data_IF_531518512497
#
_entry.id   IF_531518512497
#
_cell.length_a   1.000
_cell.length_b   1.000
_cell.length_c   1.000
_cell.angle_alpha   90.00
_cell.angle_beta   90.00
_cell.angle_gamma   90.00
#
_symmetry.space_group_name_H-M   'P 1'
#
loop_
_entity.id
_entity.type
_entity.pdbx_description
1 polymer ?
#
# COMPACT_ATOMS: atom_id res chain seq x y z
N UNK A 1 0.78 19.14 -14.46
CA UNK A 1 0.78 18.12 -15.26
C UNK A 1 0.75 16.82 -15.22
N UNK A 2 -0.22 16.01 -16.14
CA UNK A 2 0.14 14.71 -15.83
C UNK A 2 1.70 14.00 -15.39
N UNK A 3 1.94 13.09 -14.32
CA UNK A 3 3.66 13.04 -14.32
C UNK A 3 4.16 11.76 -15.23
N UNK A 4 5.47 12.50 -15.96
CA UNK A 4 5.76 11.45 -16.59
C UNK A 4 5.42 12.21 -18.15
N UNK A 5 4.56 13.04 -18.71
CA UNK A 5 3.77 13.18 -19.45
C UNK A 5 4.57 13.23 -20.83
N UNK A 6 5.68 13.27 -21.01
CA UNK A 6 6.26 12.58 -22.17
C UNK A 6 7.20 11.41 -22.21
N UNK A 7 6.83 10.50 -21.08
CA UNK A 7 6.92 9.30 -21.43
C UNK A 7 6.25 8.54 -21.67
N UNK A 8 5.10 8.70 -21.00
CA UNK A 8 3.65 8.27 -20.81
C UNK A 8 2.59 8.55 -21.68
N UNK A 9 2.08 7.72 -22.24
CA UNK A 9 1.12 8.35 -22.80
C UNK A 9 -0.40 8.69 -22.84
N UNK A 10 -0.12 9.45 -21.30
CA UNK A 10 -1.78 9.59 -20.63
C UNK A 10 -3.12 10.46 -21.56
N UNK A 11 -2.31 11.33 -22.49
CA UNK A 11 -3.48 11.70 -23.45
C UNK A 11 -4.11 10.74 -23.83
N UNK A 12 -3.30 10.08 -24.41
CA UNK A 12 -3.89 8.39 -25.43
C UNK A 12 -5.06 7.67 -24.73
N UNK A 13 -4.72 7.08 -22.95
CA UNK A 13 -5.42 6.73 -22.20
C UNK A 13 -6.84 7.54 -22.05
N UNK A 14 -6.58 8.82 -21.67
CA UNK A 14 -7.76 9.38 -21.22
C UNK A 14 -8.75 9.53 -22.31
N UNK A 15 -8.10 9.85 -23.80
CA UNK A 15 -9.06 10.04 -24.54
C UNK A 15 -10.09 8.90 -25.24
N UNK A 16 -9.68 7.53 -24.60
CA UNK A 16 -10.25 5.82 -24.21
C UNK A 16 -11.43 6.25 -23.46
N UNK A 17 -11.54 7.28 -22.61
CA UNK A 17 -12.14 7.25 -21.69
C UNK A 17 -13.14 8.65 -21.37
N UNK A 18 -14.28 8.49 -20.58
CA UNK A 18 -15.33 8.92 -20.80
C UNK A 18 -16.15 9.27 -19.23
N UNK A 19 -16.40 10.19 -18.90
CA UNK A 19 -16.88 10.45 -17.53
C UNK A 19 -18.38 10.25 -17.53
N UNK A 20 -19.01 9.54 -16.98
CA UNK A 20 -20.64 9.75 -16.91
C UNK A 20 -21.35 9.09 -15.76
N UNK A 21 -22.35 9.50 -15.89
CA UNK A 21 -23.04 8.73 -14.57
C UNK A 21 -23.16 7.11 -14.70
N UNK A 22 -23.14 6.48 -13.56
CA UNK A 22 -23.00 5.45 -13.60
C UNK A 22 -24.40 4.69 -13.55
N UNK A 23 -25.56 4.55 -12.54
CA UNK A 23 -26.90 4.63 -12.86
C UNK A 23 -27.65 5.47 -11.54
N UNK A 24 -28.91 5.46 -11.62
CA UNK A 24 -29.91 6.22 -10.57
C UNK A 24 -29.80 5.48 -9.11
N UNK A 25 -29.47 4.35 -9.50
CA UNK A 25 -29.87 3.39 -7.66
C UNK A 25 -28.34 4.13 -7.25
N UNK A 26 -27.03 4.47 -7.69
CA UNK A 26 -25.95 4.81 -7.53
C UNK A 26 -25.70 6.50 -7.25
N UNK A 27 -26.87 7.36 -7.44
CA UNK A 27 -27.19 8.36 -7.04
C UNK A 27 -26.60 9.44 -7.93
N UNK A 28 -27.16 8.87 -9.29
CA UNK A 28 -25.78 9.21 -10.61
C UNK A 28 -24.65 9.86 -10.21
N UNK A 29 -23.62 8.89 -9.49
CA UNK A 29 -22.55 9.13 -9.20
C UNK A 29 -21.73 8.87 -10.73
N UNK A 30 -21.05 10.27 -10.90
CA UNK A 30 -20.13 9.64 -12.12
C UNK A 30 -18.63 8.69 -11.96
N UNK A 31 -18.29 8.04 -13.43
CA UNK A 31 -17.17 6.78 -12.78
C UNK A 31 -16.63 7.12 -14.76
N UNK A 32 -15.54 6.34 -14.66
CA UNK A 32 -15.11 6.26 -16.23
C UNK A 32 -15.36 5.14 -17.02
N UNK A 33 -15.73 5.40 -17.78
CA UNK A 33 -16.23 4.43 -18.88
C UNK A 33 -15.37 4.50 -20.26
N UNK A 34 -15.22 3.17 -20.63
CA UNK A 34 -14.41 2.83 -21.95
C UNK A 34 -14.86 3.37 -23.03
N UNK A 35 -14.82 4.66 -24.07
CA UNK A 35 -15.75 4.71 -25.30
C UNK A 35 -15.60 3.59 -26.37
N UNK A 36 -16.49 3.67 -26.79
CA UNK A 36 -17.11 2.73 -28.01
C UNK A 36 -16.36 3.47 -28.84
N UNK A 37 -14.98 3.12 -29.65
CA UNK A 37 -14.36 3.40 -30.86
C UNK A 37 -14.29 2.59 -31.34
N UNK A 38 -13.51 2.29 -32.66
CA UNK A 38 -13.14 1.40 -33.84
C UNK A 38 -11.33 1.03 -32.93
N UNK A 39 -10.78 2.10 -32.62
CA UNK A 39 -9.69 2.03 -32.22
C UNK A 39 -8.95 2.08 -30.48
N UNK A 40 -10.15 1.58 -29.98
CA UNK A 40 -10.00 1.56 -28.55
C UNK A 40 -8.75 0.60 -28.04
N UNK A 41 -9.21 -0.88 -28.22
CA UNK A 41 -8.06 -1.50 -27.69
C UNK A 41 -6.73 -1.20 -28.06
N UNK A 42 -6.41 -0.62 -29.20
CA UNK A 42 -5.01 -0.11 -30.02
C UNK A 42 -4.53 0.78 -29.12
N UNK A 43 -5.28 1.65 -28.57
CA UNK A 43 -4.78 2.77 -27.95
C UNK A 43 -4.68 2.31 -26.33
N UNK A 44 -5.48 1.44 -25.99
CA UNK A 44 -5.35 1.01 -24.64
C UNK A 44 -3.94 0.01 -24.27
N UNK A 45 -3.97 -1.08 -25.64
CA UNK A 45 -2.67 -2.04 -25.45
C UNK A 45 -1.17 -0.72 -26.01
N UNK A 46 -1.47 0.21 -26.77
CA UNK A 46 -0.39 0.98 -26.40
C UNK A 46 0.08 1.91 -25.45
N UNK A 47 -0.87 2.78 -24.47
CA UNK A 47 -0.63 2.82 -23.45
C UNK A 47 -0.02 1.59 -22.57
N UNK A 48 -1.06 0.72 -22.16
CA UNK A 48 -0.01 -0.26 -21.01
C UNK A 48 1.49 -0.61 -21.73
N UNK A 49 1.67 -0.61 -22.62
CA UNK A 49 3.07 -1.16 -23.24
C UNK A 49 4.03 -0.08 -22.29
N UNK A 50 3.71 1.25 -23.09
CA UNK A 50 4.45 2.48 -22.53
C UNK A 50 4.42 2.78 -21.48
N UNK A 51 3.20 2.33 -20.30
CA UNK A 51 3.57 2.49 -19.16
C UNK A 51 4.51 1.61 -18.48
N UNK A 52 4.10 0.21 -18.90
CA UNK A 52 4.63 -1.12 -18.21
C UNK A 52 6.80 -1.19 -18.49
N UNK A 53 6.56 -0.33 -19.89
CA UNK A 53 8.18 0.06 -20.38
C UNK A 53 8.44 0.64 -19.26
N UNK A 54 8.02 2.07 -19.19
CA UNK A 54 8.47 3.06 -18.56
C UNK A 54 8.82 2.66 -16.88
N UNK A 55 7.78 2.01 -16.07
CA UNK A 55 7.87 1.30 -14.98
C UNK A 55 8.98 0.32 -14.48
N UNK A 56 9.75 -0.68 -15.93
CA UNK A 56 10.11 -1.29 -15.28
C UNK A 56 11.88 -0.90 -15.58
N UNK A 57 11.93 0.35 -16.72
CA UNK A 57 13.39 1.53 -16.54
C UNK A 57 13.26 1.93 -15.49
N UNK A 58 12.40 2.43 -14.80
CA UNK A 58 12.72 3.01 -13.57
C UNK A 58 13.04 2.11 -12.28
N UNK A 59 12.44 1.36 -12.13
CA UNK A 59 12.62 0.24 -11.24
C UNK A 59 14.22 -0.37 -11.55
N UNK A 60 14.48 -0.79 -12.77
CA UNK A 60 15.73 -1.21 -12.89
C UNK A 60 16.89 -0.02 -12.35
N UNK A 61 16.81 1.37 -13.03
CA UNK A 61 17.59 2.15 -12.70
C UNK A 61 17.38 2.55 -10.91
N UNK A 62 16.11 1.99 -10.08
CA UNK A 62 16.44 2.24 -8.86
C UNK A 62 16.86 1.22 -7.96
N UNK A 63 16.69 -0.06 -8.55
CA UNK A 63 17.45 -1.80 -8.71
C UNK A 63 19.10 -1.34 -8.07
N UNK A 64 19.29 -1.17 -9.66
CA UNK A 64 20.78 -0.18 -9.11
C UNK A 64 21.22 0.27 -7.72
N UNK A 65 20.91 1.64 -7.66
CA UNK A 65 21.04 2.46 -6.54
C UNK A 65 21.01 1.64 -5.26
N UNK A 66 20.16 1.04 -4.93
CA UNK A 66 20.16 0.17 -3.85
C UNK A 66 20.46 -1.08 -3.48
N UNK A 67 21.38 -1.69 -4.39
CA UNK A 67 21.59 -2.99 -4.34
C UNK A 67 22.63 -3.20 -3.32
N UNK A 68 23.74 -2.41 -3.13
CA UNK A 68 25.04 -2.84 -2.32
C UNK A 68 23.76 -2.73 -0.73
N UNK A 69 22.96 -1.77 -0.54
CA UNK A 69 21.98 -1.89 0.84
C UNK A 69 21.29 -3.03 0.98
N UNK A 70 21.03 -4.09 -0.04
CA UNK A 70 20.02 -5.08 0.74
C UNK A 70 21.31 -6.33 -0.02
N UNK A 71 22.31 -6.14 0.35
CA UNK A 71 23.46 -7.51 0.50
C UNK A 71 23.13 -8.08 1.91
N UNK A 72 23.58 -9.58 2.06
CA UNK A 72 22.95 -9.82 3.36
C UNK A 72 24.13 -9.31 4.08
N UNK A 73 23.56 -8.98 4.96
CA UNK A 73 24.63 -8.68 6.73
C UNK A 73 24.69 -9.97 6.95
N UNK A 74 25.51 -11.23 7.42
CA UNK A 74 25.47 -12.48 7.73
C UNK A 74 25.93 -12.42 9.71
N UNK A 75 26.26 -11.14 9.99
CA UNK A 75 26.12 -10.76 11.34
C UNK A 75 25.45 -9.88 12.10
N UNK A 76 24.34 -10.15 11.44
CA UNK A 76 22.69 -9.67 12.14
C UNK A 76 22.41 -10.81 13.34
N UNK A 77 22.28 -10.98 14.25
CA UNK A 77 21.24 -11.78 15.46
C UNK A 77 19.82 -11.23 15.00
N UNK A 78 19.36 -12.50 15.48
CA UNK A 78 17.63 -12.81 14.84
C UNK A 78 17.19 -11.67 16.22
N UNK A 79 18.30 -10.79 17.44
CA UNK A 79 17.28 -10.40 18.54
C UNK A 79 17.70 -8.87 18.06
N UNK A 80 18.86 -8.10 16.97
CA UNK A 80 18.53 -7.17 16.80
C UNK A 80 17.61 -6.03 16.75
N UNK A 81 17.80 -5.19 17.48
CA UNK A 81 16.64 -4.62 16.70
C UNK A 81 16.38 -3.40 15.16
N UNK A 82 15.80 -3.88 14.82
CA UNK A 82 16.02 -3.39 13.44
C UNK A 82 14.81 -2.49 14.06
N UNK A 83 13.79 -2.16 13.98
CA UNK A 83 12.74 -0.79 14.29
C UNK A 83 13.28 0.05 15.40
N UNK A 84 14.20 1.00 15.43
CA UNK A 84 14.62 2.05 16.29
C UNK A 84 13.57 2.37 17.22
N UNK A 85 14.00 3.12 17.83
CA UNK A 85 12.71 3.80 18.87
C UNK A 85 12.17 5.26 17.81
N UNK A 86 12.88 5.80 17.39
CA UNK A 86 12.54 6.74 16.25
C UNK A 86 11.77 6.06 15.16
N UNK A 87 11.60 5.29 14.34
CA UNK A 87 10.76 4.19 13.69
C UNK A 87 9.35 3.76 14.09
N UNK A 88 9.96 3.54 15.03
CA UNK A 88 8.86 2.77 15.66
C UNK A 88 7.72 3.65 16.17
N UNK A 89 8.31 5.10 17.26
CA UNK A 89 7.29 6.18 17.44
C UNK A 89 6.56 6.76 16.24
N UNK A 90 7.13 6.58 14.98
CA UNK A 90 6.45 7.46 13.95
C UNK A 90 5.43 6.41 12.95
N UNK A 91 5.54 5.43 13.42
CA UNK A 91 4.41 4.26 13.18
C UNK A 91 3.52 3.85 13.89
N UNK A 92 3.62 4.10 15.55
CA UNK A 92 2.65 3.55 16.25
C UNK A 92 1.85 3.89 16.03
N UNK A 93 1.11 5.03 15.76
CA UNK A 93 -0.53 5.36 15.61
C UNK A 93 -1.05 4.68 14.31
N UNK A 94 -0.47 4.24 13.18
CA UNK A 94 -0.76 3.77 12.51
C UNK A 94 -1.03 1.62 12.46
N UNK A 95 0.19 1.43 13.43
CA UNK A 95 -0.22 0.13 13.76
C UNK A 95 -1.06 -0.15 15.01
N UNK A 96 -1.24 0.74 15.79
CA UNK A 96 -2.75 0.75 16.83
C UNK A 96 -3.49 0.64 15.72
N UNK A 97 -3.98 1.26 14.60
CA UNK A 97 -5.51 1.71 14.07
C UNK A 97 -5.90 0.47 13.33
N UNK A 98 -4.68 -0.10 12.68
CA UNK A 98 -5.01 -1.69 11.93
C UNK A 98 -4.83 -2.88 13.42
N UNK A 99 -4.76 -2.95 13.62
CA UNK A 99 -4.82 -3.56 15.05
C UNK A 99 -6.50 -3.60 15.77
N UNK A 100 -6.74 -2.25 15.24
CA UNK A 100 -8.55 -2.31 15.95
C UNK A 100 -9.27 -3.18 14.68
N UNK A 101 -8.72 -1.92 13.54
CA UNK A 101 -9.68 -2.50 12.13
C UNK A 101 -8.97 -4.00 11.63
N UNK A 102 -9.55 -4.87 12.22
CA UNK A 102 -9.03 -6.34 12.13
C UNK A 102 -10.30 -6.80 10.89
N UNK A 103 -10.25 -8.21 10.87
CA UNK A 103 -11.57 -9.31 10.14
C UNK A 103 -11.66 -10.08 10.54
N UNK A 104 -11.26 -10.69 11.50
CA UNK A 104 -11.46 -11.57 12.40
C UNK A 104 -10.99 -11.56 13.96
N UNK A 105 -11.15 -12.17 15.09
CA UNK A 105 -11.17 -12.23 16.80
C UNK A 105 -9.63 -12.82 16.48
N UNK A 106 -9.26 -13.71 15.66
CA UNK A 106 -7.82 -14.27 15.92
C UNK A 106 -6.48 -13.89 15.11
N UNK A 107 -6.91 -12.62 14.02
CA UNK A 107 -5.85 -11.86 13.18
C UNK A 107 -5.37 -10.86 14.52
N UNK A 108 -5.53 -10.75 15.23
CA UNK A 108 -4.55 -9.75 15.93
C UNK A 108 -5.08 -9.64 17.78
N UNK A 109 -4.23 -10.20 18.32
CA UNK A 109 -4.57 -10.00 19.89
C UNK A 109 -5.05 -8.66 20.41
N UNK A 110 -5.66 -8.48 21.59
CA UNK A 110 -6.16 -6.95 22.07
C UNK A 110 -4.98 -5.97 22.08
N UNK A 111 -5.47 -4.96 21.85
CA UNK A 111 -4.70 -3.87 21.55
C UNK A 111 -5.01 -2.52 22.17
N UNK A 112 -4.25 -2.06 23.16
CA UNK A 112 -4.20 -0.75 24.21
C UNK A 112 -4.47 0.55 23.60
N UNK A 113 -4.76 1.22 23.37
CA UNK A 113 -4.03 2.97 22.88
C UNK A 113 -2.78 3.41 23.35
N UNK A 114 -1.78 3.75 22.36
CA UNK A 114 -1.02 4.47 22.89
C UNK A 114 -1.09 5.40 23.97
N UNK A 115 -0.16 5.34 24.92
CA UNK A 115 -0.09 6.28 26.29
C UNK A 115 0.45 7.27 26.39
N UNK A 116 1.23 7.64 25.18
CA UNK A 116 1.46 8.83 24.57
C UNK A 116 3.03 9.26 25.14
N UNK A 117 3.89 8.72 26.02
CA UNK A 117 4.77 8.47 26.56
C UNK A 117 6.42 8.23 26.34
N UNK A 118 5.90 6.41 26.33
CA UNK A 118 7.11 5.61 26.26
C UNK A 118 6.58 4.39 24.96
N UNK A 119 7.65 4.35 24.29
CA UNK A 119 7.47 2.97 23.60
C UNK A 119 7.00 1.49 24.63
N UNK A 120 6.43 0.41 23.79
CA UNK A 120 6.92 -0.82 24.34
C UNK A 120 8.26 -1.15 24.92
N UNK A 121 8.37 -1.69 26.07
CA UNK A 121 9.47 -2.16 27.03
C UNK A 121 9.53 -3.27 27.56
N UNK A 122 8.21 -4.02 27.04
CA UNK A 122 8.22 -5.37 27.60
C UNK A 122 8.60 -6.81 26.80
N UNK A 123 10.13 -6.55 27.57
CA UNK A 123 11.16 -7.55 26.58
C UNK A 123 10.99 -9.43 26.71
N UNK A 124 10.35 -9.68 27.86
CA UNK A 124 9.86 -10.79 28.39
C UNK A 124 8.18 -11.58 27.91
N UNK A 125 7.81 -12.33 28.10
CA UNK A 125 6.82 -13.07 27.93
C UNK A 125 5.47 -12.94 28.64
N UNK A 126 5.30 -11.53 28.76
CA UNK A 126 3.91 -11.14 29.44
C UNK A 126 2.89 -11.69 27.99
N UNK A 127 2.41 -12.99 28.31
CA UNK A 127 2.20 -13.64 27.04
C UNK A 127 0.94 -12.78 26.36
N UNK A 128 0.65 -11.65 26.55
CA UNK A 128 -0.44 -10.60 25.83
C UNK A 128 -0.06 -9.14 26.13
N UNK A 129 1.66 -8.99 25.61
CA UNK A 129 1.72 -6.85 25.43
C UNK A 129 0.21 -6.59 24.57
N UNK A 130 -0.31 -5.53 25.20
CA UNK A 130 -1.60 -4.96 24.53
C UNK A 130 -1.00 -3.87 23.51
N UNK A 131 0.29 -3.44 23.90
CA UNK A 131 0.83 -2.52 23.29
C UNK A 131 1.17 -2.36 22.31
N UNK A 132 0.33 -1.23 20.97
CA UNK A 132 0.45 -1.43 19.96
C UNK A 132 2.01 -2.07 18.98
N UNK A 133 2.45 -2.18 18.99
CA UNK A 133 3.99 -2.29 18.32
C UNK A 133 5.07 -2.98 19.79
N UNK A 134 5.03 -4.56 20.07
CA UNK A 134 5.24 -4.87 21.09
C UNK A 134 6.91 -4.57 20.59
N UNK A 135 7.63 -5.04 21.89
CA UNK A 135 9.22 -4.86 21.61
C UNK A 135 9.66 -5.96 20.86
N UNK A 136 8.85 -6.97 21.32
CA UNK A 136 9.51 -8.14 20.26
C UNK A 136 9.29 -8.05 18.58
N UNK A 137 8.42 -7.16 18.90
CA UNK A 137 8.12 -6.97 16.82
C UNK A 137 8.81 -6.14 16.37
N UNK A 138 9.74 -5.63 17.52
CA UNK A 138 10.83 -4.60 16.66
C UNK A 138 11.97 -5.41 16.37
N UNK A 139 12.30 -6.34 16.72
CA UNK A 139 13.39 -7.25 16.65
C UNK A 139 13.30 -8.05 14.93
N UNK A 140 14.49 -8.15 13.68
CA UNK A 140 14.49 -8.85 13.23
C UNK A 140 14.05 -10.54 12.60
N UNK A 141 14.31 -10.77 14.15
CA UNK A 141 13.52 -12.60 14.17
C UNK A 141 12.06 -12.11 13.73
N UNK A 142 10.82 -11.07 14.21
CA UNK A 142 9.92 -11.05 13.70
C UNK A 142 9.46 -10.87 11.76
N UNK A 143 10.45 -10.79 11.55
CA UNK A 143 10.37 -10.62 9.84
C UNK A 143 11.42 -11.80 9.30
N UNK A 144 11.86 -12.77 10.23
CA UNK A 144 12.63 -14.22 9.99
C UNK A 144 11.26 -15.02 9.79
N UNK A 145 10.02 -15.14 10.28
CA UNK A 145 8.97 -15.74 10.34
C UNK A 145 8.20 -16.42 9.16
N UNK A 146 8.80 -18.22 9.17
CA UNK A 146 8.15 -18.51 7.98
C UNK A 146 6.39 -18.88 6.86
N UNK A 147 6.39 -18.41 6.25
CA UNK A 147 4.82 -18.58 6.10
C UNK A 147 4.82 -20.04 6.19
N UNK A 148 3.75 -20.77 6.82
CA UNK A 148 3.56 -21.93 6.42
C UNK A 148 1.88 -22.23 6.65
N UNK A 149 1.74 -23.32 4.98
CA UNK A 149 0.65 -23.21 4.43
C UNK A 149 -0.30 -24.30 5.59
N UNK A 150 -1.59 -24.10 5.29
CA UNK A 150 -2.57 -23.93 6.67
C UNK A 150 -3.75 -24.60 5.28
N UNK A 151 -4.71 -25.51 6.70
CA UNK A 151 -5.98 -25.29 5.95
C UNK A 151 -6.89 -24.40 5.48
N UNK A 152 -7.65 -24.16 4.81
CA UNK A 152 -8.52 -23.33 4.88
C UNK A 152 -8.91 -22.70 6.44
N UNK A 153 -9.60 -21.28 6.46
CA UNK A 153 -9.72 -20.68 8.02
C UNK A 153 -8.60 -20.50 8.99
N UNK A 154 -7.37 -21.41 8.79
CA UNK A 154 -6.73 -21.44 10.23
C UNK A 154 -5.29 -20.42 9.29
N UNK A 155 -5.26 -19.05 9.04
CA UNK A 155 -4.38 -18.32 8.42
C UNK A 155 -3.72 -17.64 9.89
N UNK A 156 -4.87 -17.08 10.46
CA UNK A 156 -4.00 -16.03 11.58
C UNK A 156 -3.25 -17.14 12.62
N UNK A 157 -4.23 -18.28 12.77
CA UNK A 157 -4.17 -19.02 14.00
C UNK A 157 -2.23 -19.86 13.33
N UNK A 158 -2.42 -19.93 12.13
CA UNK A 158 -0.94 -20.36 11.86
C UNK A 158 0.44 -19.32 11.32
N UNK A 159 -0.09 -18.16 11.17
CA UNK A 159 1.01 -17.27 10.46
C UNK A 159 0.72 -15.70 10.98
N UNK A 160 -0.45 -15.54 12.23
CA UNK A 160 -0.14 -14.55 12.69
C UNK A 160 0.71 -13.55 13.01
N UNK A 161 1.57 -14.56 13.57
CA UNK A 161 2.98 -13.73 14.04
C UNK A 161 3.92 -12.91 12.78
N UNK A 162 3.87 -13.60 11.65
CA UNK A 162 4.33 -13.53 10.30
C UNK A 162 3.72 -12.28 9.67
N UNK A 163 2.96 -12.80 9.31
CA UNK A 163 1.56 -11.65 9.07
C UNK A 163 1.48 -10.18 9.87
N UNK A 164 1.66 -10.26 10.96
CA UNK A 164 2.36 -9.10 11.67
C UNK A 164 3.32 -8.21 11.45
N UNK A 165 4.26 -9.32 11.12
CA UNK A 165 5.91 -9.00 10.61
C UNK A 165 5.44 -7.77 8.92
N UNK A 166 4.89 -8.37 8.38
CA UNK A 166 4.01 -8.58 6.94
C UNK A 166 3.48 -6.90 7.21
N UNK A 167 2.80 -6.93 7.57
CA UNK A 167 2.00 -5.27 8.02
C UNK A 167 2.34 -4.09 8.64
N UNK A 168 3.92 -4.36 9.55
CA UNK A 168 4.77 -3.43 9.63
C UNK A 168 5.63 -3.50 8.78
N UNK A 169 6.07 -4.08 8.13
CA UNK A 169 6.61 -3.53 6.27
C UNK A 169 6.20 -3.17 5.36
N UNK A 170 4.56 -3.47 5.12
CA UNK A 170 3.83 -2.79 4.16
C UNK A 170 3.89 -0.93 5.06
N UNK A 171 3.66 -1.02 6.50
CA UNK A 171 3.56 0.32 7.36
C UNK A 171 5.02 1.20 7.11
N UNK A 172 6.27 0.61 7.05
CA UNK A 172 7.61 0.68 6.79
C UNK A 172 7.50 1.82 5.33
N UNK A 173 7.20 0.62 3.96
CA UNK A 173 6.98 1.22 2.75
C UNK A 173 5.94 2.44 2.71
N UNK A 174 4.94 2.42 3.37
CA UNK A 174 4.09 3.66 3.56
C UNK A 174 5.10 5.23 4.23
N UNK A 175 5.77 4.63 5.06
CA UNK A 175 6.37 6.11 5.81
C UNK A 175 7.44 6.13 4.99
N UNK A 176 8.03 5.27 4.25
CA UNK A 176 9.12 6.18 3.44
C UNK A 176 10.58 5.42 3.81
N UNK A 177 10.36 4.62 5.36
CA UNK A 177 11.45 4.07 5.79
C UNK A 177 12.61 2.81 5.24
N UNK A 178 13.03 3.23 4.30
CA UNK A 178 13.71 2.40 3.61
C UNK A 178 14.61 2.32 3.94
N UNK A 179 15.68 3.03 4.58
CA UNK A 179 16.59 2.34 5.43
C UNK A 179 16.61 1.17 6.16
N UNK A 180 15.38 1.65 7.14
CA UNK A 180 14.70 0.49 8.14
C UNK A 180 14.87 -0.93 7.14
N UNK A 181 13.84 -0.83 5.89
CA UNK A 181 13.25 -1.58 4.98
C UNK A 181 14.71 -2.61 4.41
N UNK A 182 15.57 -2.24 3.99
CA UNK A 182 17.16 -2.50 3.74
C UNK A 182 17.53 -3.30 4.49
N UNK A 183 17.48 -2.64 5.80
CA UNK A 183 18.20 -3.26 6.86
C UNK A 183 17.51 -4.97 7.13
N UNK A 184 16.07 -4.67 7.15
CA UNK A 184 15.62 -5.83 7.51
C UNK A 184 15.41 -6.94 6.17
N UNK A 185 15.87 -6.58 5.09
CA UNK A 185 15.73 -6.97 3.64
C UNK A 185 17.38 -7.84 3.95
N UNK A 186 18.16 -7.25 3.98
CA UNK A 186 19.96 -7.66 4.59
C UNK A 186 20.15 -8.66 5.57
N UNK A 187 19.11 -8.86 6.19
CA UNK A 187 18.89 -10.08 7.87
C UNK A 187 18.74 -11.04 7.15
N UNK A 188 19.61 -12.11 7.79
CA UNK A 188 19.64 -13.26 7.17
C UNK A 188 18.17 -14.10 7.20
N UNK A 189 17.74 -14.82 6.56
CA UNK A 189 16.89 -16.06 6.36
C UNK A 189 15.75 -15.20 6.47
N UNK A 190 15.53 -13.70 6.17
CA UNK A 190 14.21 -13.15 6.15
C UNK A 190 13.55 -13.50 4.29
N UNK A 191 12.29 -13.86 4.75
CA UNK A 191 11.82 -14.40 3.32
C UNK A 191 10.35 -13.96 2.97
N UNK A 192 10.52 -12.50 3.10
CA UNK A 192 9.40 -11.70 2.47
C UNK A 192 8.58 -11.92 1.31
N UNK A 193 9.67 -12.81 0.44
CA UNK A 193 9.12 -12.64 -1.19
C UNK A 193 8.16 -14.04 -1.16
N UNK A 194 7.74 -14.83 -0.07
CA UNK A 194 6.59 -15.98 0.28
C UNK A 194 5.35 -15.31 0.75
N UNK A 195 5.86 -14.04 1.59
CA UNK A 195 4.72 -12.72 1.77
C UNK A 195 3.96 -12.16 0.92
N UNK A 196 4.31 -12.35 -0.33
CA UNK A 196 4.17 -11.23 -1.84
C UNK A 196 2.24 -11.28 -2.10
N UNK A 197 2.01 -12.70 -2.18
CA UNK A 197 0.98 -12.60 -3.09
C UNK A 197 0.14 -14.06 -2.02
N UNK A 198 -0.85 -13.98 -1.32
CA UNK A 198 -1.48 -14.91 0.18
C UNK A 198 -2.93 -14.63 0.15
N UNK A 199 -3.55 -15.58 0.90
CA UNK A 199 -4.96 -15.41 0.86
C UNK A 199 -5.44 -16.20 2.38
N UNK A 200 -5.94 -14.90 2.67
CA UNK A 200 -6.46 -15.17 4.11
C UNK A 200 -7.13 -16.67 3.95
N UNK A 201 -7.49 -16.84 2.58
CA UNK A 201 -9.16 -17.99 2.78
C UNK A 201 -8.49 -19.12 1.79
N UNK A 202 -7.77 -20.15 1.86
CA UNK A 202 -6.71 -20.52 0.55
C UNK A 202 -7.53 -20.90 -0.42
N UNK A 203 -9.02 -20.92 -0.51
CA UNK A 203 -9.85 -21.58 -1.94
C UNK A 203 -10.34 -20.01 -2.06
N UNK A 204 -9.74 -19.22 -2.00
CA UNK A 204 -10.50 -17.81 -2.53
C UNK A 204 -9.63 -17.07 -3.36
N UNK A 205 -9.40 -15.59 -4.03
CA UNK A 205 -8.53 -14.98 -4.90
C UNK A 205 -7.83 -14.46 -3.43
N UNK A 206 -5.65 -14.47 -3.54
CA UNK A 206 -5.15 -14.06 -2.96
C UNK A 206 -5.67 -12.53 -2.68
N UNK A 207 -5.86 -11.75 -1.31
CA UNK A 207 -6.14 -10.60 -0.61
C UNK A 207 -5.29 -9.87 0.59
N UNK A 208 -4.19 -10.68 1.02
CA UNK A 208 -2.97 -10.27 1.95
C UNK A 208 -1.94 -10.71 0.83
N UNK A 209 -0.87 -10.21 2.30
CA UNK A 209 0.38 -10.15 1.63
C UNK A 209 1.12 -8.22 1.15
N UNK A 210 2.41 -8.21 0.78
CA UNK A 210 2.60 -6.78 0.47
C UNK A 210 2.57 -6.53 -0.83
N UNK A 211 2.29 -7.54 -1.91
CA UNK A 211 2.31 -7.38 -3.43
C UNK A 211 0.85 -6.32 -3.42
N UNK A 212 -0.25 -6.14 -2.52
CA UNK A 212 -1.06 -5.64 -2.70
C UNK A 212 -0.79 -4.14 -2.33
N UNK A 213 0.11 -3.57 -1.51
CA UNK A 213 0.77 -2.13 -1.88
C UNK A 213 0.70 -1.37 -3.65
N UNK A 214 1.36 -2.42 -3.82
CA UNK A 214 1.98 -2.42 -5.24
C UNK A 214 0.80 -2.36 -6.41
N UNK A 215 0.46 -3.31 -6.38
CA UNK A 215 -1.40 -3.13 -6.87
C UNK A 215 -2.08 -1.94 -6.87
N UNK A 216 -2.48 -1.52 -5.23
CA UNK A 216 -2.65 -0.07 -4.89
C UNK A 216 -1.58 0.84 -5.84
N UNK A 217 -0.83 1.16 -5.42
CA UNK A 217 0.31 2.22 -5.68
C UNK A 217 0.21 2.43 -7.00
N UNK A 218 -0.10 1.46 -8.44
CA UNK A 218 -0.68 1.58 -9.40
C UNK A 218 -1.89 1.54 -9.68
N UNK A 219 -2.63 1.26 -8.98
CA UNK A 219 -4.05 1.63 -9.15
C UNK A 219 -4.42 3.22 -8.73
N UNK A 220 -4.07 3.56 -7.85
CA UNK A 220 -4.21 5.12 -7.46
C UNK A 220 -2.88 5.55 -8.60
N UNK A 221 -1.64 5.56 -8.59
CA UNK A 221 -1.30 6.56 -9.95
C UNK A 221 -1.78 6.62 -10.15
N UNK A 222 -2.47 5.32 -11.66
CA UNK A 222 -3.25 5.68 -13.15
C UNK A 222 -4.28 6.66 -13.08
N UNK A 223 -5.08 6.07 -11.76
CA UNK A 223 -6.43 6.59 -11.57
C UNK A 223 -5.90 8.64 -11.45
N UNK A 224 -4.96 8.59 -10.51
CA UNK A 224 -4.95 10.21 -10.53
C UNK A 224 -4.24 10.90 -11.63
N UNK A 225 -3.62 10.35 -12.54
CA UNK A 225 -2.83 10.51 -13.46
C UNK A 225 -4.17 10.70 -14.79
N UNK A 226 -4.84 10.10 -14.31
CA UNK A 226 -6.12 10.02 -15.29
C UNK A 226 -7.25 11.22 -15.46
N UNK A 227 -7.32 11.40 -14.03
CA UNK A 227 -7.96 12.16 -13.03
C UNK A 227 -7.72 13.60 -13.76
N UNK A 228 -5.86 13.90 -13.31
CA UNK A 228 -5.58 14.88 -13.93
C UNK A 228 -5.89 15.52 -15.64
N UNK A 229 -5.98 14.33 -16.47
CA UNK A 229 -6.40 14.55 -17.53
C UNK A 229 -7.47 15.02 -17.93
N UNK A 230 -8.55 15.30 -16.44
CA UNK A 230 -10.08 15.86 -16.91
C UNK A 230 -10.47 17.31 -15.68
N UNK A 231 -9.43 17.78 -16.36
CA UNK A 231 -10.00 19.41 -15.47
C UNK A 231 -10.90 19.77 -15.33
N UNK A 232 -11.73 19.21 -15.43
CA UNK A 232 -13.63 19.00 -15.02
C UNK A 232 -13.86 18.62 -13.88
N UNK A 233 -13.08 17.27 -13.24
CA UNK A 233 -13.08 16.87 -12.23
C UNK A 233 -12.27 17.61 -10.84
N UNK A 234 -11.38 18.85 -11.23
CA UNK A 234 -11.11 18.71 -10.01
C UNK A 234 -10.39 20.83 -10.12
N UNK A 235 -10.27 20.93 -11.48
CA UNK A 235 -10.31 22.87 -11.77
C UNK A 235 -12.13 23.36 -11.88
N UNK A 236 -12.78 23.69 -10.84
CA UNK A 236 -13.40 24.02 -10.91
C UNK A 236 -13.44 25.55 -9.69
N UNK A 237 -13.54 26.67 -9.79
CA UNK A 237 -13.07 27.92 -9.31
C UNK A 237 -14.36 27.47 -7.96
N UNK A 238 -14.32 27.04 -6.85
CA UNK A 238 -15.10 27.09 -5.86
C UNK A 238 -16.43 27.03 -5.73
N UNK A 239 -16.65 25.23 -6.44
CA UNK A 239 -17.89 24.19 -6.54
C UNK A 239 -17.83 22.95 -5.98
N UNK A 240 -18.04 22.71 -4.51
CA UNK A 240 -17.37 21.48 -4.07
C UNK A 240 -18.35 20.04 -4.75
N UNK A 241 -19.42 20.51 -5.17
CA UNK A 241 -20.32 19.38 -5.34
C UNK A 241 -20.34 18.35 -6.71
N UNK A 242 -19.29 18.60 -7.74
CA UNK A 242 -18.58 17.82 -8.50
C UNK A 242 -16.96 17.77 -8.89
N UNK A 243 -16.51 17.33 -7.75
CA UNK A 243 -15.10 16.99 -7.35
C UNK A 243 -14.46 15.38 -7.35
N UNK A 244 -13.41 15.25 -7.71
CA UNK A 244 -13.29 14.18 -8.05
C UNK A 244 -13.21 12.90 -6.89
N UNK A 245 -13.28 13.27 -5.55
CA UNK A 245 -13.89 13.29 -4.41
C UNK A 245 -14.94 11.78 -4.70
N UNK A 246 -15.87 12.79 -5.61
CA UNK A 246 -17.05 11.98 -5.58
C UNK A 246 -17.32 10.71 -6.36
N UNK A 247 -16.17 10.54 -7.61
CA UNK A 247 -16.02 9.49 -8.73
C UNK A 247 -15.55 8.54 -8.01
N UNK A 248 -16.58 7.11 -8.62
CA UNK A 248 -16.85 5.85 -7.94
C UNK A 248 -15.51 5.51 -7.94
N UNK A 249 -14.47 5.39 -9.38
CA UNK A 249 -13.36 4.76 -9.24
C UNK A 249 -12.29 5.47 -8.08
N UNK A 250 -12.48 7.02 -7.60
CA UNK A 250 -11.80 7.13 -6.88
C UNK A 250 -12.24 6.95 -4.92
N UNK A 251 -13.73 6.68 -5.08
CA UNK A 251 -13.89 6.41 -3.92
C UNK A 251 -13.57 4.84 -3.85
N UNK A 252 -13.41 3.91 -4.71
CA UNK A 252 -13.58 2.69 -4.42
C UNK A 252 -11.76 2.52 -4.39
N UNK A 253 -10.76 3.35 -4.98
CA UNK A 253 -9.78 3.41 -4.89
C UNK A 253 -9.42 2.86 -2.98
N UNK A 254 -10.02 3.99 -2.08
CA UNK A 254 -9.86 4.48 -0.77
C UNK A 254 -10.52 2.95 -0.33
N UNK A 255 -11.13 2.13 -1.10
CA UNK A 255 -12.13 1.06 -0.45
C UNK A 255 -11.49 -0.28 -0.75
N UNK A 256 -10.72 -0.34 -1.72
CA UNK A 256 -10.23 -1.44 -2.57
C UNK A 256 -9.33 -2.35 -1.75
N UNK A 257 -9.79 -2.30 -0.68
CA UNK A 257 -8.56 -3.17 0.68
C UNK A 257 -9.79 -4.09 1.56
N UNK A 258 -9.59 -4.98 1.86
CA UNK A 258 -9.93 -5.93 3.16
C UNK A 258 -9.12 -5.84 4.83
N UNK A 259 -7.90 -5.16 4.47
CA UNK A 259 -6.53 -4.69 5.78
C UNK A 259 -6.44 -3.29 5.93
N UNK A 260 -6.66 -2.75 7.05
CA UNK A 260 -5.97 -1.31 7.21
C UNK A 260 -4.88 -1.02 6.90
N UNK A 261 -3.73 -1.35 6.61
CA UNK A 261 -2.38 -1.21 6.64
C UNK A 261 -2.19 -0.36 4.80
N UNK A 262 -3.45 -1.16 4.41
CA UNK A 262 -3.76 -1.30 3.22
C UNK A 262 -4.86 -0.44 2.49
N UNK A 263 -5.68 -0.24 3.26
CA UNK A 263 -6.35 0.72 3.54
C UNK A 263 -6.13 2.66 3.35
N UNK A 264 -5.06 2.46 4.34
CA UNK A 264 -4.11 3.44 4.92
C UNK A 264 -3.12 3.62 3.46
N UNK A 265 -2.72 2.79 3.39
CA UNK A 265 -1.96 2.65 1.62
C UNK A 265 -2.98 4.02 0.78
N UNK A 266 -3.90 3.23 0.03
CA UNK A 266 -5.20 4.24 -0.44
C UNK A 266 -5.59 5.61 0.06
N UNK A 267 -5.74 5.78 1.28
CA UNK A 267 -6.14 7.25 1.84
C UNK A 267 -4.54 8.07 1.85
N UNK A 268 -3.41 7.45 2.05
CA UNK A 268 -2.20 8.33 2.45
C UNK A 268 -1.69 8.74 0.96
N UNK A 269 -1.58 7.77 -0.35
CA UNK A 269 -1.60 7.87 -1.50
C UNK A 269 -2.64 8.59 -2.46
N UNK A 270 -3.59 8.66 -1.71
CA UNK A 270 -4.86 9.66 -2.56
C UNK A 270 -4.92 11.26 -2.42
N UNK A 271 -4.48 11.14 -0.94
CA UNK A 271 -5.18 12.41 -0.10
C UNK A 271 -3.88 13.20 0.21
N UNK A 272 -2.54 13.13 -0.13
CA UNK A 272 -1.57 13.97 0.78
C UNK A 272 -1.06 14.02 -0.68
N UNK A 273 -0.63 12.89 -1.39
CA UNK A 273 0.02 13.20 -2.42
C UNK A 273 -0.82 13.99 -4.02
N UNK A 274 -2.37 13.87 -4.30
CA UNK A 274 -3.05 14.98 -4.91
C UNK A 274 -3.04 16.19 -4.81
N UNK A 275 -3.07 16.62 -3.52
CA UNK A 275 -3.08 17.55 -3.28
C UNK A 275 -2.01 18.59 -2.82
N UNK A 276 -0.66 18.21 -2.89
CA UNK A 276 0.50 18.87 -2.59
C UNK A 276 1.10 18.19 -4.29
N UNK A 277 1.19 17.18 -5.19
CA UNK A 277 1.09 17.21 -6.34
C UNK A 277 0.35 18.46 -7.43
N UNK A 278 -0.88 18.55 -6.98
CA UNK A 278 -1.85 19.38 -7.93
C UNK A 278 -0.76 21.31 -7.57
N UNK A 279 -0.55 21.38 -6.00
CA UNK A 279 0.78 22.94 -5.86
C UNK A 279 1.82 22.81 -6.73
N UNK A 280 2.33 21.51 -6.48
CA UNK A 280 3.73 21.39 -6.85
C UNK A 280 4.44 21.62 -8.26
N UNK A 281 2.54 21.50 -9.43
CA UNK A 281 3.08 21.08 -10.85
C UNK A 281 1.74 21.68 -10.97
N UNK A 282 1.50 22.70 -10.62
CA UNK A 282 0.58 24.09 -11.20
C UNK A 282 1.08 25.69 -11.40
N UNK A 283 2.64 25.23 -10.65
CA UNK A 283 2.96 26.54 -11.18
C UNK A 283 4.36 26.99 -12.33
#
# INVERSE_FOLDING_TARGET
MAHQAHNIPWNVLAATLQLKPVNPCQHDAENFHVRKQPDVVKKLTYFANAFVANVLDHASCDSVKYAEACLPCPDQDKNDIVLTDLVAKKIEATVYRWRLDHTSEDEFGPVQEPQGKDLCQHEDGAATCQCPLPFNRRKLSSFQEKYSSNPCYNFFTCNGNGFFGVEIFKTLLLYGEMDTLFRICAGPRVDLSRWWKLSIWQCEIPDVGWGEICRLAMYSYILLNVLHCFPETWDKAGASINDYTSIKAYQASLAITPNLATRNAGVILSRADFGNWLTTHTG
#
